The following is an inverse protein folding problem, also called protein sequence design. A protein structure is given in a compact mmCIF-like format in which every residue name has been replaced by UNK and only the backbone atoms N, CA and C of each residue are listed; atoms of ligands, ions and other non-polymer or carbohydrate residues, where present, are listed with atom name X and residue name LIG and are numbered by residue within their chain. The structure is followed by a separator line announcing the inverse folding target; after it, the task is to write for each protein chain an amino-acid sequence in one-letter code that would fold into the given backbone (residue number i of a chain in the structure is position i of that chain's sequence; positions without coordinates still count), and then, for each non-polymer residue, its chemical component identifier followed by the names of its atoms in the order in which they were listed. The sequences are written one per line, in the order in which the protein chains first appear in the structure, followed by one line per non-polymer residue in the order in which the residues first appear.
data_IF_302330752601
#
_entry.id   IF_302330752601
#
_cell.length_a   1.000
_cell.length_b   1.000
_cell.length_c   1.000
_cell.angle_alpha   90.00
_cell.angle_beta   90.00
_cell.angle_gamma   90.00
#
_symmetry.space_group_name_H-M   'P 1'
#
loop_
_entity.id
_entity.type
_entity.pdbx_description
1 polymer ?
#
# COMPACT_ATOMS: atom_id res chain seq x y z
N UNK A 1 -40.99 -5.64 -2.02
CA UNK A 1 -39.44 -6.50 -2.27
C UNK A 1 -38.78 -6.34 -1.26
N UNK A 2 -38.51 -7.59 -0.43
CA UNK A 2 -38.02 -8.04 0.87
C UNK A 2 -36.28 -8.09 0.23
N UNK A 3 -35.02 -7.29 0.87
CA UNK A 3 -33.80 -7.19 1.04
C UNK A 3 -33.47 -7.93 2.32
N UNK A 4 -32.65 -8.83 1.75
CA UNK A 4 -32.30 -10.17 3.51
C UNK A 4 -30.63 -9.13 3.55
N UNK A 5 -30.06 -8.81 4.56
CA UNK A 5 -28.38 -9.06 4.44
C UNK A 5 -28.16 -9.86 5.88
N UNK A 6 -26.73 -10.55 4.91
CA UNK A 6 -25.68 -11.20 6.20
C UNK A 6 -24.97 -10.23 6.50
N UNK A 7 -24.48 -10.19 7.87
CA UNK A 7 -23.32 -9.69 8.10
C UNK A 7 -22.68 -10.61 8.36
N UNK A 8 -21.58 -10.56 8.42
CA UNK A 8 -20.47 -11.05 8.51
C UNK A 8 -19.60 -11.01 10.15
N UNK A 9 -20.15 -9.94 10.57
CA UNK A 9 -19.35 -9.51 12.01
C UNK A 9 -20.78 -9.06 12.90
N UNK A 10 -20.87 -9.22 13.93
CA UNK A 10 -21.78 -8.42 15.04
C UNK A 10 -21.31 -7.15 15.43
N UNK A 11 -21.90 -6.16 16.13
CA UNK A 11 -22.02 -4.59 16.68
C UNK A 11 -20.59 -4.88 17.60
N UNK A 12 -20.33 -5.58 18.07
CA UNK A 12 -19.33 -5.46 18.91
C UNK A 12 -18.42 -6.12 18.61
N UNK A 13 -17.96 -6.82 17.62
CA UNK A 13 -16.61 -7.05 16.78
C UNK A 13 -16.22 -5.57 15.63
N UNK A 14 -17.53 -4.95 15.14
CA UNK A 14 -16.94 -4.15 14.24
C UNK A 14 -16.62 -2.67 15.44
N UNK A 15 -16.74 -3.03 16.80
CA UNK A 15 -15.99 -2.05 18.15
C UNK A 15 -14.93 -2.54 18.09
N UNK A 16 -14.82 -3.43 18.25
CA UNK A 16 -13.51 -3.84 18.84
C UNK A 16 -12.50 -4.12 17.53
N UNK A 17 -13.04 -4.20 16.15
CA UNK A 17 -12.31 -3.76 15.27
C UNK A 17 -11.84 -2.16 15.26
N UNK A 18 -12.97 -1.16 14.98
CA UNK A 18 -12.14 0.03 15.26
C UNK A 18 -11.77 0.49 16.51
N UNK A 19 -11.50 -0.13 17.46
CA UNK A 19 -10.47 -0.14 18.49
C UNK A 19 -9.20 -0.68 18.30
N UNK A 20 -9.40 -1.60 17.41
CA UNK A 20 -8.09 -2.55 17.58
C UNK A 20 -6.94 -1.88 16.27
N UNK A 21 -7.95 -1.25 15.43
CA UNK A 21 -7.24 -0.51 14.15
C UNK A 21 -7.10 0.84 14.61
N UNK A 22 -7.36 1.52 15.42
CA UNK A 22 -6.53 3.01 16.24
C UNK A 22 -5.42 2.58 16.66
N UNK A 23 -5.21 1.50 17.21
CA UNK A 23 -4.08 1.41 18.32
C UNK A 23 -3.19 0.86 17.19
N UNK A 24 -3.58 0.01 16.28
CA UNK A 24 -2.10 -0.51 15.70
C UNK A 24 -1.98 1.36 13.95
N UNK A 25 -2.62 1.74 14.15
CA UNK A 25 -2.48 3.09 13.54
C UNK A 25 -1.16 4.15 14.21
N UNK A 26 -1.59 3.98 15.41
CA UNK A 26 -0.67 4.47 16.45
C UNK A 26 0.57 3.80 16.60
N UNK A 27 0.46 2.75 16.46
CA UNK A 27 1.94 1.56 16.73
C UNK A 27 2.58 1.69 15.61
N UNK A 28 2.26 2.03 14.79
CA UNK A 28 2.91 2.48 13.19
C UNK A 28 3.36 3.63 12.65
N UNK A 29 2.73 4.61 14.02
CA UNK A 29 3.16 5.90 13.47
C UNK A 29 2.35 6.61 12.61
N UNK A 30 1.41 6.08 11.93
CA UNK A 30 1.18 6.58 10.92
C UNK A 30 0.73 8.41 11.21
N UNK A 31 -0.01 8.77 12.03
CA UNK A 31 0.06 10.10 12.58
C UNK A 31 1.18 11.02 12.28
N UNK A 32 2.28 10.67 12.51
CA UNK A 32 3.79 11.50 12.18
C UNK A 32 4.19 11.38 10.68
N UNK A 33 3.28 10.91 10.17
CA UNK A 33 4.04 9.99 8.00
C UNK A 33 3.01 11.52 7.56
N UNK A 34 4.05 12.01 6.98
CA UNK A 34 3.67 13.41 6.20
C UNK A 34 2.73 13.12 4.76
N UNK A 35 3.73 12.16 4.02
CA UNK A 35 2.89 11.59 3.13
C UNK A 35 1.84 10.48 3.59
N UNK A 36 1.31 10.29 2.10
CA UNK A 36 0.14 9.20 1.71
C UNK A 36 0.64 7.60 1.90
N UNK A 37 1.82 7.76 0.64
CA UNK A 37 2.32 6.66 0.61
C UNK A 37 2.85 6.17 1.59
N UNK A 38 3.90 6.81 2.25
CA UNK A 38 4.25 6.41 3.61
C UNK A 38 3.52 5.23 4.47
N UNK A 39 2.19 6.32 4.68
CA UNK A 39 1.00 5.77 5.59
C UNK A 39 0.42 4.04 4.98
N UNK A 40 0.09 4.18 3.90
CA UNK A 40 -0.23 3.15 2.60
C UNK A 40 0.98 1.97 3.17
N UNK A 41 2.22 2.81 3.15
CA UNK A 41 3.38 1.33 2.82
C UNK A 41 3.63 0.40 3.44
N UNK A 42 3.45 1.65 5.23
CA UNK A 42 3.36 0.97 6.80
C UNK A 42 1.98 -0.01 6.87
N UNK A 43 1.07 0.35 6.18
CA UNK A 43 -0.29 -0.53 6.54
C UNK A 43 -0.37 -1.67 5.61
N UNK A 44 0.34 -1.57 4.54
CA UNK A 44 0.36 -2.89 3.83
C UNK A 44 1.62 -3.84 3.81
N UNK A 45 2.89 -2.98 4.77
CA UNK A 45 3.78 -3.93 4.70
C UNK A 45 3.69 -4.50 6.19
N UNK A 46 2.75 -4.36 7.13
CA UNK A 46 2.14 -4.66 8.10
C UNK A 46 0.97 -5.65 7.58
N UNK A 47 0.00 -5.69 6.96
CA UNK A 47 -0.78 -6.54 6.43
C UNK A 47 -0.10 -7.87 6.18
N UNK A 48 0.68 -7.57 4.90
CA UNK A 48 1.69 -8.71 4.12
C UNK A 48 2.43 -9.50 5.21
N UNK A 49 3.18 -8.90 6.22
CA UNK A 49 3.64 -9.76 7.28
C UNK A 49 2.75 -10.39 8.34
N UNK A 50 1.59 -10.16 8.83
CA UNK A 50 1.04 -10.63 10.28
C UNK A 50 -0.73 -11.36 10.16
N UNK A 51 -0.88 -10.76 8.64
CA UNK A 51 -2.05 -11.57 7.97
C UNK A 51 -1.90 -12.91 7.24
N UNK A 52 -1.97 -14.44 7.84
CA UNK A 52 -2.08 -15.55 6.57
C UNK A 52 -3.28 -15.66 5.62
N UNK A 53 -3.03 -15.92 4.87
CA UNK A 53 -4.25 -15.52 3.64
C UNK A 53 -4.48 -17.16 3.65
N UNK A 54 -6.23 -17.31 4.17
CA UNK A 54 -6.59 -18.29 4.24
C UNK A 54 -7.36 -19.26 2.63
N UNK A 55 -6.77 -19.14 1.97
CA UNK A 55 -6.97 -19.03 0.39
C UNK A 55 -7.43 -21.06 0.50
N UNK A 56 -6.94 -21.60 1.14
CA UNK A 56 -7.62 -23.02 1.40
C UNK A 56 -8.69 -23.60 1.99
N UNK A 57 -9.46 -22.35 2.72
CA UNK A 57 -10.51 -22.76 3.09
C UNK A 57 -11.76 -21.58 2.82
N UNK A 58 -11.01 -20.78 1.72
CA UNK A 58 -12.11 -20.08 0.54
C UNK A 58 -13.16 -20.68 0.85
N UNK A 59 -13.55 -21.89 0.06
CA UNK A 59 -15.10 -22.32 -0.18
C UNK A 59 -15.87 -22.75 1.12
N UNK A 60 -15.19 -22.56 2.53
CA UNK A 60 -15.57 -22.87 3.50
C UNK A 60 -16.70 -22.16 3.85
N UNK A 61 -17.96 -22.47 3.49
CA UNK A 61 -19.43 -21.75 3.74
C UNK A 61 -19.74 -21.29 5.44
N UNK A 62 -19.19 -21.87 6.31
CA UNK A 62 -19.54 -22.18 7.68
C UNK A 62 -18.93 -21.09 8.27
N UNK A 63 -17.72 -20.29 7.78
CA UNK A 63 -17.17 -19.10 8.67
C UNK A 63 -17.03 -18.36 7.58
N UNK A 64 -18.20 -17.63 7.69
CA UNK A 64 -18.02 -16.43 7.08
C UNK A 64 -17.64 -14.86 7.42
N UNK A 65 -16.79 -15.05 9.02
CA UNK A 65 -16.26 -14.56 10.08
C UNK A 65 -14.17 -14.04 8.69
N UNK A 66 -13.68 -15.32 7.54
CA UNK A 66 -12.99 -15.15 7.36
C UNK A 66 -12.75 -14.15 5.69
N UNK A 67 -14.02 -13.60 5.57
CA UNK A 67 -14.07 -12.10 4.65
C UNK A 67 -14.45 -10.83 5.39
N UNK A 68 -14.21 -10.83 6.69
CA UNK A 68 -14.25 -9.49 7.33
C UNK A 68 -12.71 -9.27 7.47
N UNK A 69 -12.45 -7.84 7.59
CA UNK A 69 -11.78 -6.97 7.94
C UNK A 69 -11.37 -7.24 9.19
N UNK A 70 -12.31 -7.75 10.17
CA UNK A 70 -12.36 -8.37 12.09
C UNK A 70 -11.23 -9.09 11.78
N UNK A 71 -11.38 -10.63 11.21
CA UNK A 71 -10.67 -11.88 10.83
C UNK A 71 -9.29 -11.55 10.40
N UNK A 72 -9.00 -10.63 9.27
CA UNK A 72 -7.59 -10.36 8.88
C UNK A 72 -7.25 -9.47 10.43
N UNK A 73 -7.29 -8.50 11.06
CA UNK A 73 -6.70 -7.58 11.97
C UNK A 73 -7.12 -8.68 13.86
N UNK A 74 -7.80 -9.30 13.74
CA UNK A 74 -7.93 -9.27 15.30
C UNK A 74 -7.38 -11.47 15.13
N UNK A 75 -7.83 -11.86 14.08
CA UNK A 75 -7.66 -13.15 14.06
C UNK A 75 -6.69 -13.62 13.46
N UNK A 76 -5.89 -12.44 12.77
CA UNK A 76 -4.70 -12.70 11.42
C UNK A 76 -5.07 -13.89 10.30
N UNK A 77 -6.37 -13.98 10.32
CA UNK A 77 -6.14 -15.13 9.13
C UNK A 77 -7.65 -14.66 8.72
N UNK A 78 -7.20 -14.08 7.14
CA UNK A 78 -8.54 -14.02 6.10
C UNK A 78 -8.29 -14.32 4.62
N UNK A 79 -9.49 -14.63 3.77
CA UNK A 79 -9.33 -14.57 2.61
C UNK A 79 -8.84 -13.37 1.88
N UNK A 80 -9.19 -13.13 0.61
CA UNK A 80 -8.61 -12.06 -0.08
C UNK A 80 -9.58 -10.77 0.53
N UNK A 81 -10.77 -11.30 0.07
CA UNK A 81 -11.84 -10.07 0.87
C UNK A 81 -11.72 -9.66 2.10
N UNK A 82 -11.21 -10.13 3.43
CA UNK A 82 -11.02 -9.87 4.43
C UNK A 82 -9.65 -8.44 4.32
N UNK A 83 -8.56 -9.27 3.47
CA UNK A 83 -7.46 -8.56 3.10
C UNK A 83 -8.01 -6.68 2.49
N UNK A 84 -8.71 -7.00 1.96
CA UNK A 84 -8.72 -6.31 0.93
C UNK A 84 -9.99 -5.19 1.43
N UNK A 85 -11.06 -5.41 2.75
CA UNK A 85 -11.60 -4.59 3.52
C UNK A 85 -10.50 -4.41 4.92
N UNK A 86 -9.76 -4.97 5.48
CA UNK A 86 -9.12 -4.33 6.41
C UNK A 86 -8.15 -3.22 6.00
N UNK A 87 -7.56 -3.26 4.50
CA UNK A 87 -6.11 -2.55 3.89
C UNK A 87 -7.41 -0.75 3.87
N UNK A 88 -8.56 -0.87 3.09
CA UNK A 88 -9.59 -0.39 3.07
C UNK A 88 -9.67 0.46 4.35
N UNK A 89 -10.18 0.13 5.12
CA UNK A 89 -10.60 0.75 6.39
C UNK A 89 -9.41 1.32 7.19
N UNK A 90 -8.23 0.93 7.25
CA UNK A 90 -6.53 1.22 7.80
C UNK A 90 -6.59 2.27 6.91
N UNK A 91 -6.35 2.53 5.58
CA UNK A 91 -6.03 3.30 4.49
C UNK A 91 -6.89 4.71 4.83
N UNK A 92 -8.62 4.51 5.09
CA UNK A 92 -9.51 5.44 4.88
C UNK A 92 -8.85 5.91 6.61
N UNK A 93 -8.90 5.50 7.40
CA UNK A 93 -8.43 6.00 8.96
C UNK A 93 -7.07 6.85 8.77
N UNK A 94 -6.06 6.17 8.10
CA UNK A 94 -5.04 6.72 8.00
C UNK A 94 -4.76 8.34 6.44
N UNK A 95 -6.13 8.67 6.47
CA UNK A 95 -6.52 9.32 5.36
C UNK A 95 -5.86 9.56 3.50
N UNK A 96 -5.82 7.57 3.76
CA UNK A 96 -5.57 7.74 2.33
C UNK A 96 -6.95 7.06 1.45
N UNK A 97 -7.07 7.56 0.30
CA UNK A 97 -8.44 7.18 -0.55
C UNK A 97 -7.84 6.10 -1.20
N UNK A 98 -9.13 4.75 -0.68
CA UNK A 98 -9.31 3.43 -1.64
C UNK A 98 -10.20 3.11 -1.36
N UNK A 99 -10.45 2.00 -2.31
CA UNK A 99 -11.74 1.45 -2.81
C UNK A 99 -11.54 0.00 -2.23
N UNK A 100 -12.23 -1.02 -2.13
CA UNK A 100 -12.72 -2.46 -2.66
C UNK A 100 -13.19 -2.41 -4.13
N UNK A 101 -12.45 -3.90 -4.56
CA UNK A 101 -12.78 -4.23 -5.35
C UNK A 101 -13.25 -5.96 -5.68
N UNK A 102 -13.91 -6.57 -5.96
CA UNK A 102 -14.10 -7.62 -6.65
C UNK A 102 -14.15 -8.48 -7.58
N UNK A 103 -13.77 -9.32 -7.92
CA UNK A 103 -13.62 -10.17 -8.89
C UNK A 103 -13.19 -11.29 -8.92
N UNK A 104 -12.39 -11.80 -9.89
CA UNK A 104 -11.78 -12.86 -10.00
C UNK A 104 -10.25 -13.54 -10.19
N UNK A 105 -9.54 -13.86 -9.78
CA UNK A 105 -8.35 -14.17 -10.37
C UNK A 105 -8.09 -15.85 -11.07
N UNK A 106 -7.64 -16.44 -11.68
CA UNK A 106 -7.79 -17.29 -12.55
C UNK A 106 -9.14 -18.05 -12.40
N UNK A 107 -9.99 -17.42 -12.60
CA UNK A 107 -11.31 -17.59 -12.33
C UNK A 107 -12.04 -17.92 -11.03
N UNK A 108 -11.15 -17.35 -9.97
CA UNK A 108 -11.66 -18.11 -8.65
C UNK A 108 -12.12 -16.42 -8.24
N UNK A 109 -12.98 -16.45 -7.71
CA UNK A 109 -13.82 -15.31 -6.67
C UNK A 109 -12.56 -14.45 -5.72
N UNK A 110 -12.33 -13.19 -5.84
CA UNK A 110 -10.91 -12.60 -5.54
C UNK A 110 -11.01 -11.13 -4.50
N UNK A 111 -11.04 -10.87 -3.85
CA UNK A 111 -11.01 -9.32 -3.76
C UNK A 111 -9.41 -8.39 -3.32
N UNK A 112 -9.12 -7.45 -3.82
CA UNK A 112 -8.00 -6.41 -3.55
C UNK A 112 -8.40 -5.31 -4.01
N UNK A 113 -7.76 -3.73 -4.18
CA UNK A 113 -7.90 -2.25 -4.08
C UNK A 113 -7.58 -1.56 -4.83
N UNK A 114 -8.40 -0.42 -4.97
CA UNK A 114 -7.61 0.65 -5.49
C UNK A 114 -7.31 1.43 -4.04
N UNK A 115 -6.29 2.16 -4.97
CA UNK A 115 -5.34 2.97 -3.77
C UNK A 115 -5.05 4.45 -4.42
N UNK A 116 -5.67 5.94 -3.83
CA UNK A 116 -5.12 7.02 -4.64
C UNK A 116 -3.92 7.49 -3.77
N UNK A 117 -3.09 7.82 -4.72
CA UNK A 117 -1.89 8.73 -4.49
C UNK A 117 -2.01 10.14 -5.57
N UNK A 118 -2.06 11.14 -5.13
CA UNK A 118 -2.00 12.20 -5.56
C UNK A 118 -3.30 12.36 -6.56
N UNK A 119 -3.26 12.43 -7.99
CA UNK A 119 -4.59 12.59 -8.53
C UNK A 119 -5.09 11.08 -9.19
N UNK A 120 -3.56 10.02 -9.05
CA UNK A 120 -3.94 8.80 -9.57
C UNK A 120 -4.30 7.63 -8.74
N UNK A 121 -5.06 6.45 -9.73
CA UNK A 121 -5.11 5.34 -8.94
C UNK A 121 -4.60 4.51 -9.11
N UNK A 122 -3.87 3.51 -8.25
CA UNK A 122 -3.02 2.35 -8.04
C UNK A 122 -3.67 1.35 -7.74
N UNK A 123 -3.73 -0.28 -7.94
CA UNK A 123 -3.85 -1.21 -7.57
C UNK A 123 -3.12 -1.78 -6.67
N UNK A 124 -3.62 -2.74 -5.61
CA UNK A 124 -2.94 -3.01 -4.51
C UNK A 124 -3.64 -4.40 -3.85
N UNK A 125 -2.39 -5.77 -4.02
CA UNK A 125 -3.48 -6.80 -3.78
C UNK A 125 -2.56 -7.31 -2.29
N UNK A 126 -2.75 -7.18 -1.32
CA UNK A 126 -2.03 -7.66 -0.14
C UNK A 126 -2.43 -8.77 0.16
N UNK A 127 -2.85 -9.73 -0.13
CA UNK A 127 -3.41 -10.82 -0.34
C UNK A 127 -2.40 -11.94 -0.87
N UNK A 128 -1.96 -11.33 -2.19
CA UNK A 128 -0.83 -11.95 -3.03
C UNK A 128 0.12 -11.93 -2.89
N UNK A 129 0.47 -10.85 -2.21
CA UNK A 129 2.02 -10.27 -1.41
C UNK A 129 1.79 -10.72 -0.06
N UNK A 130 0.79 -11.96 0.86
CA UNK A 130 0.95 -12.33 1.75
C UNK A 130 2.13 -13.18 2.44
N UNK A 131 3.45 -12.88 3.06
CA UNK A 131 4.57 -13.63 3.67
C UNK A 131 5.06 -13.70 2.95
N UNK A 132 5.22 -12.21 1.63
CA UNK A 132 6.44 -12.47 0.30
C UNK A 132 7.08 -11.55 0.78
N UNK A 133 8.57 -11.89 0.97
CA UNK A 133 9.67 -10.28 1.01
C UNK A 133 9.55 -9.23 -0.05
N UNK A 134 8.65 -9.36 -1.30
CA UNK A 134 8.63 -8.55 -2.25
C UNK A 134 7.34 -8.37 -3.01
N UNK A 135 7.01 -6.73 -2.58
CA UNK A 135 5.69 -6.58 -2.48
C UNK A 135 5.44 -6.33 -4.31
N UNK A 136 5.09 -7.36 -5.07
CA UNK A 136 4.90 -7.46 -6.43
C UNK A 136 3.35 -7.29 -6.88
N UNK A 137 2.48 -6.90 -5.75
CA UNK A 137 1.42 -6.55 -6.70
C UNK A 137 0.78 -5.57 -5.67
N UNK A 138 2.02 -4.39 -4.92
CA UNK A 138 1.59 -3.04 -4.38
C UNK A 138 1.75 -2.00 -6.04
N UNK A 139 1.00 -1.11 -5.55
CA UNK A 139 0.48 0.10 -6.19
C UNK A 139 1.28 -0.18 -7.78
N UNK A 140 0.36 -0.78 -8.53
CA UNK A 140 0.28 -1.32 -10.27
C UNK A 140 -0.88 -0.45 -10.45
N UNK A 141 -0.60 -0.26 -11.59
CA UNK A 141 -1.09 0.33 -12.71
C UNK A 141 -2.32 -0.81 -13.62
N UNK A 142 -1.82 -2.00 -13.48
CA UNK A 142 -2.30 -3.24 -13.79
C UNK A 142 -2.16 -4.57 -12.75
N UNK A 143 -3.18 -5.23 -12.53
CA UNK A 143 -2.81 -6.48 -12.08
C UNK A 143 -3.01 -7.60 -13.17
N UNK A 144 -2.24 -8.47 -13.34
CA UNK A 144 -2.05 -9.61 -14.14
C UNK A 144 -3.57 -10.22 -13.81
N UNK A 145 -4.14 -11.12 -14.65
CA UNK A 145 -5.04 -12.35 -14.44
C UNK A 145 -6.28 -11.81 -13.64
N UNK A 146 -6.17 -10.43 -12.73
CA UNK A 146 -6.88 -9.58 -12.32
C UNK A 146 -8.46 -9.46 -13.10
N UNK A 147 -9.81 -9.87 -12.98
CA UNK A 147 -10.70 -9.64 -13.71
C UNK A 147 -11.59 -8.74 -12.83
N UNK A 148 -12.05 -7.42 -12.45
CA UNK A 148 -12.77 -6.74 -11.62
C UNK A 148 -14.69 -6.85 -12.05
N UNK A 149 -15.42 -7.15 -11.46
CA UNK A 149 -16.66 -8.05 -11.88
C UNK A 149 -17.41 -6.44 -12.47
N UNK A 150 -18.50 -6.95 -12.55
CA UNK A 150 -19.43 -5.56 -13.69
C UNK A 150 -19.52 -4.28 -12.62
N UNK A 151 -20.31 -4.43 -11.49
CA UNK A 151 -20.32 -2.94 -10.62
C UNK A 151 -18.32 -2.85 -10.56
N UNK A 152 -17.35 -3.35 -9.88
CA UNK A 152 -16.37 -3.28 -9.95
C UNK A 152 -15.49 -2.53 -11.44
N UNK A 153 -15.63 -2.92 -12.03
CA UNK A 153 -15.17 -2.50 -13.33
C UNK A 153 -15.66 -0.82 -13.83
N UNK A 154 -17.38 -0.77 -13.44
CA UNK A 154 -17.70 0.39 -13.61
C UNK A 154 -17.40 1.74 -12.94
N UNK A 155 -16.84 0.80 -11.21
CA UNK A 155 -16.32 1.96 -10.41
C UNK A 155 -15.29 2.74 -11.21
N UNK A 156 -14.40 0.94 -11.26
CA UNK A 156 -12.80 1.82 -11.70
C UNK A 156 -12.69 2.65 -13.21
N UNK A 157 -13.66 2.13 -13.93
CA UNK A 157 -13.96 3.06 -15.32
C UNK A 157 -14.29 4.78 -14.78
N UNK A 158 -14.99 4.81 -14.01
CA UNK A 158 -15.20 6.28 -13.17
C UNK A 158 -13.56 6.57 -12.19
N UNK A 159 -12.63 6.24 -12.28
CA UNK A 159 -11.23 6.64 -11.78
C UNK A 159 -10.32 6.97 -12.52
N UNK A 160 -9.44 8.16 -12.13
CA UNK A 160 -8.42 8.15 -13.25
C UNK A 160 -7.25 7.53 -12.62
N UNK A 161 -7.11 5.98 -13.44
CA UNK A 161 -5.90 4.65 -13.27
C UNK A 161 -4.68 5.63 -13.67
N UNK A 162 -3.72 5.18 -12.38
CA UNK A 162 -2.18 5.26 -13.54
C UNK A 162 -2.07 4.33 -14.70
N UNK A 163 -1.50 4.99 -15.75
CA UNK A 163 -0.75 4.12 -16.82
C UNK A 163 0.16 3.51 -16.82
N UNK A 164 0.61 3.78 -15.74
CA UNK A 164 2.47 3.40 -15.06
C UNK A 164 2.19 2.89 -13.62
N UNK A 165 2.78 1.75 -13.30
CA UNK A 165 3.00 1.13 -12.03
C UNK A 165 3.66 2.26 -11.42
N UNK A 166 3.71 2.77 -9.82
CA UNK A 166 4.24 3.34 -9.33
C UNK A 166 5.47 3.30 -8.93
N UNK A 167 6.45 4.05 -8.84
CA UNK A 167 7.91 3.77 -9.28
C UNK A 167 8.67 5.14 -8.52
N UNK A 168 9.48 4.81 -7.77
CA UNK A 168 10.58 5.66 -6.91
C UNK A 168 11.35 6.29 -8.54
N UNK A 169 11.07 7.55 -8.74
CA UNK A 169 12.40 8.30 -9.72
C UNK A 169 13.68 8.34 -8.62
N UNK A 170 14.67 7.70 -9.08
CA UNK A 170 15.73 7.79 -8.69
C UNK A 170 16.55 8.85 -8.41
N UNK A 171 16.86 9.48 -7.50
CA UNK A 171 17.25 10.72 -7.05
C UNK A 171 16.15 12.15 -6.51
N UNK A 172 14.93 11.90 -6.90
CA UNK A 172 13.97 12.15 -6.22
C UNK A 172 13.54 11.79 -4.65
N UNK A 173 13.66 12.57 -3.58
CA UNK A 173 13.42 12.16 -2.20
C UNK A 173 12.92 13.10 -1.46
N UNK A 174 11.68 14.33 -1.96
CA UNK A 174 10.70 14.78 -1.60
C UNK A 174 9.35 14.54 -1.86
N UNK A 175 9.31 13.50 -3.16
CA UNK A 175 7.58 12.97 -3.74
C UNK A 175 6.93 14.36 -4.33
N UNK A 176 8.16 15.45 -4.69
CA UNK A 176 7.74 16.83 -5.61
C UNK A 176 7.79 16.45 -6.82
N UNK A 177 8.08 15.12 -7.34
CA UNK A 177 8.47 15.12 -9.02
C UNK A 177 9.45 15.50 -9.92
N UNK A 178 9.94 15.93 -9.14
CA UNK A 178 11.19 16.82 -9.50
C UNK A 178 12.53 16.62 -8.99
N UNK A 179 13.68 16.52 -9.75
CA UNK A 179 14.64 16.41 -9.12
C UNK A 179 15.51 17.91 -9.14
N UNK A 180 15.79 18.17 -7.82
CA UNK A 180 16.21 19.68 -7.35
C UNK A 180 16.94 19.65 -6.11
N UNK A 181 17.49 21.03 -5.64
CA UNK A 181 18.19 20.84 -4.83
C UNK A 181 17.95 20.90 -3.32
N UNK A 182 16.86 20.50 -3.19
CA UNK A 182 16.03 19.93 -1.91
C UNK A 182 16.03 18.38 -1.97
N UNK A 183 16.17 17.49 -2.64
CA UNK A 183 16.34 16.26 -3.02
C UNK A 183 18.12 15.88 -2.70
N UNK A 184 18.90 16.94 -2.91
CA UNK A 184 20.43 16.33 -2.45
C UNK A 184 20.27 17.50 -1.10
N UNK A 185 19.82 18.11 -0.48
CA UNK A 185 19.96 18.09 0.77
C UNK A 185 19.15 17.36 1.84
N UNK A 186 17.97 16.52 1.34
CA UNK A 186 17.59 15.71 1.76
C UNK A 186 19.03 14.13 2.23
N UNK A 187 19.54 14.17 0.85
CA UNK A 187 19.88 12.60 0.64
C UNK A 187 21.55 12.84 1.71
N UNK A 188 21.75 14.38 1.90
CA UNK A 188 23.24 14.61 2.66
C UNK A 188 22.52 14.82 3.98
N UNK A 189 21.02 15.02 4.66
CA UNK A 189 21.10 15.28 5.98
C UNK A 189 20.73 13.51 6.16
N UNK A 190 20.49 12.69 5.62
CA UNK A 190 20.49 11.39 5.48
C UNK A 190 21.62 10.30 5.72
N UNK A 191 22.72 11.11 5.46
CA UNK A 191 24.35 10.41 5.15
C UNK A 191 24.36 11.23 7.15
N UNK A 192 24.14 12.54 7.48
CA UNK A 192 24.49 12.60 8.98
C UNK A 192 23.70 12.18 9.54
N UNK A 193 22.26 11.90 9.41
CA UNK A 193 21.57 11.56 10.30
C UNK A 193 21.41 9.60 10.28
N UNK A 194 21.17 9.65 9.41
CA UNK A 194 20.46 8.03 9.15
C UNK A 194 19.21 7.80 9.36
N UNK A 195 18.34 8.59 9.06
CA UNK A 195 17.29 8.85 9.10
C UNK A 195 16.33 9.77 7.74
N UNK A 196 15.80 8.45 7.28
CA UNK A 196 15.24 9.52 5.78
C UNK A 196 13.91 10.35 6.04
N UNK A 197 14.21 11.58 5.46
CA UNK A 197 13.38 12.47 5.60
C UNK A 197 12.41 12.96 4.23
N UNK A 198 11.60 13.53 4.11
CA UNK A 198 10.82 14.51 2.51
C UNK A 198 9.58 13.31 2.74
N UNK A 199 9.06 13.26 1.40
CA UNK A 199 8.33 12.89 0.70
C UNK A 199 7.78 11.19 0.60
N UNK A 200 9.05 10.58 1.31
CA UNK A 200 8.81 8.76 0.21
C UNK A 200 8.88 8.00 1.75
N UNK A 201 8.46 7.04 1.86
CA UNK A 201 8.55 5.97 2.43
C UNK A 201 10.63 5.73 3.09
N UNK A 202 11.05 5.24 4.16
CA UNK A 202 12.05 4.41 4.37
C UNK A 202 12.58 3.74 3.40
N UNK A 203 11.82 2.92 2.94
CA UNK A 203 12.27 1.88 1.82
C UNK A 203 12.18 2.22 0.29
N UNK A 204 11.46 3.65 0.39
CA UNK A 204 11.39 4.32 -1.25
C UNK A 204 12.73 5.37 -1.10
N UNK A 205 13.12 6.13 0.22
CA UNK A 205 13.47 7.09 0.20
C UNK A 205 15.01 6.60 0.13
N UNK A 206 15.14 4.91 0.26
CA UNK A 206 17.09 4.39 0.55
C UNK A 206 16.86 3.80 -0.97
N UNK A 207 15.86 3.78 -1.88
CA UNK A 207 16.27 3.26 -2.75
C UNK A 207 16.29 4.24 -3.77
N UNK A 208 15.77 4.81 -3.61
CA UNK A 208 16.01 6.60 -4.21
C UNK A 208 17.09 7.47 -4.23
N UNK A 209 17.20 7.27 -2.97
CA UNK A 209 18.72 7.54 -2.70
C UNK A 209 20.08 6.93 -3.34
N UNK A 210 20.08 5.62 -3.89
CA UNK A 210 20.69 5.16 -3.92
C UNK A 210 20.73 4.71 -5.88
N UNK A 211 21.83 6.13 -5.72
CA UNK A 211 21.69 7.08 -7.44
C UNK A 211 22.45 6.23 -8.27
N UNK A 212 23.86 5.13 -7.92
CA UNK A 212 24.19 4.13 -8.67
C UNK A 212 24.04 3.03 -8.60
N UNK A 213 23.10 2.65 -7.86
CA UNK A 213 22.41 1.10 -7.85
C UNK A 213 23.35 0.29 -7.22
N UNK A 214 24.43 0.41 -6.12
CA UNK A 214 25.53 -0.14 -5.92
C UNK A 214 24.70 -0.93 -4.28
N UNK A 215 23.54 -0.70 -3.70
CA UNK A 215 22.77 -1.31 -2.89
C UNK A 215 23.35 -0.93 -1.41
N UNK A 216 24.68 0.46 -1.55
CA UNK A 216 24.87 1.43 -0.29
C UNK A 216 24.70 2.50 -0.37
N UNK A 217 24.26 3.52 0.34
CA UNK A 217 23.61 5.09 0.25
C UNK A 217 25.08 5.53 0.81
N UNK A 218 26.36 6.36 0.25
CA UNK A 218 26.99 7.04 0.34
C UNK A 218 27.20 8.40 -0.25
N UNK A 219 28.15 9.39 0.00
CA UNK A 219 28.85 10.29 -0.44
C UNK A 219 28.93 10.43 -1.81
N UNK A 220 28.95 9.30 -2.33
CA UNK A 220 29.25 9.28 -4.32
C UNK A 220 27.71 9.28 -4.61
N UNK A 221 26.97 8.95 -3.99
CA UNK A 221 25.01 8.91 -4.54
C UNK A 221 24.82 10.50 -4.33
N UNK A 222 25.08 10.76 -3.52
CA UNK A 222 25.24 12.74 -3.24
C UNK A 222 25.91 13.14 -3.97
N UNK A 223 27.37 13.25 -4.26
CA UNK A 223 28.08 13.37 -5.32
C UNK A 223 27.19 13.43 -6.69
N UNK A 224 26.76 12.68 -7.16
CA UNK A 224 26.56 11.61 -8.69
C UNK A 224 24.92 12.33 -8.50
N UNK A 225 24.21 13.09 -7.29
CA UNK A 225 22.59 13.79 -7.21
C UNK A 225 23.15 15.01 -7.61
N UNK A 226 23.84 15.63 -6.91
CA UNK A 226 24.13 17.06 -6.94
C UNK A 226 25.09 17.21 -8.15
N UNK A 227 26.04 16.35 -9.09
CA UNK A 227 25.97 16.58 -10.29
C UNK A 227 25.00 16.87 -11.41
N UNK A 228 23.64 15.69 -11.00
CA UNK A 228 22.66 16.00 -12.06
C UNK A 228 22.04 17.04 -11.96
N UNK A 229 21.84 17.41 -10.36
CA UNK A 229 21.15 18.93 -10.38
C UNK A 229 21.90 20.15 -10.82
N UNK A 230 23.39 20.27 -11.01
CA UNK A 230 23.72 21.23 -11.29
C UNK A 230 24.28 20.95 -12.88
N UNK A 231 23.82 20.18 -13.25
CA UNK A 231 23.62 19.97 -14.83
C UNK A 231 25.20 19.53 -15.48
N UNK A 232 26.02 19.20 -14.47
CA UNK A 232 27.45 18.75 -14.77
C UNK A 232 27.71 17.30 -15.42
N UNK A 233 27.57 16.72 -16.02
CA UNK A 233 27.62 15.64 -17.26
C UNK A 233 28.65 15.47 -17.18
N UNK A 234 29.93 14.89 -17.13
CA UNK A 234 30.91 13.90 -17.92
C UNK A 234 30.60 13.80 -19.53
#
# INVERSE_FOLDING_TARGET
MTIAFTYFTTARQETELEQTAASLLDYLGVARMTEPEDRLAAIYDWLCAHVENDSENRNDTTNLLKYSAYAALLDKRAVSQGYALLLYRLALAAGVNARVVSGSVNAESHGWNLVKLGVRWYQADAAWDAGAQAHRHYLKASLSNHQPDGESAAVMGQHFLSPTDFTVKIGELNGSGGIDSTDVQLLYDYLLTGKAAGGLSTADFRRAADINGDGSINVYDLQLLYESVCGISE
#
